data_IF_361746744950
#
_entry.id   IF_361746744950
#
_cell.length_a   1.000
_cell.length_b   1.000
_cell.length_c   1.000
_cell.angle_alpha   90.00
_cell.angle_beta   90.00
_cell.angle_gamma   90.00
#
_symmetry.space_group_name_H-M   'P 1'
#
loop_
_entity.id
_entity.type
_entity.pdbx_description
1 polymer ?
#
# COMPACT_ATOMS: atom_id res chain seq x y z
N UNK A 1 -62.89 48.40 -44.56
CA UNK A 1 -64.04 47.59 -44.12
C UNK A 1 -63.67 46.54 -43.00
N UNK A 2 -64.52 46.76 -41.76
CA UNK A 2 -65.23 45.59 -41.37
C UNK A 2 -64.77 44.74 -41.01
N UNK A 3 -64.95 43.95 -39.28
CA UNK A 3 -65.57 44.84 -37.82
C UNK A 3 -64.87 43.69 -37.21
N UNK A 4 -65.21 44.02 -36.18
CA UNK A 4 -65.77 43.59 -34.91
C UNK A 4 -65.28 42.01 -34.47
N UNK A 5 -65.23 41.37 -33.23
CA UNK A 5 -65.56 42.22 -31.87
C UNK A 5 -65.07 40.92 -30.46
N UNK A 6 -65.44 41.54 -29.40
CA UNK A 6 -65.72 41.24 -28.51
C UNK A 6 -65.09 39.75 -27.77
N UNK A 7 -64.32 39.77 -26.45
CA UNK A 7 -64.94 39.69 -24.88
C UNK A 7 -65.06 37.69 -25.16
N UNK A 8 -63.96 37.37 -23.68
CA UNK A 8 -64.20 37.83 -22.61
C UNK A 8 -63.92 36.76 -22.02
N UNK A 9 -63.80 37.11 -20.63
CA UNK A 9 -63.66 36.08 -19.41
C UNK A 9 -63.03 34.96 -19.02
N UNK A 10 -61.67 35.26 -18.18
CA UNK A 10 -61.40 35.27 -16.92
C UNK A 10 -61.74 33.51 -16.55
N UNK A 11 -60.49 32.90 -16.30
CA UNK A 11 -60.39 31.95 -15.41
C UNK A 11 -59.12 31.85 -14.65
N UNK A 12 -59.20 32.58 -13.41
CA UNK A 12 -58.27 32.46 -12.01
C UNK A 12 -58.32 31.36 -11.81
N UNK A 13 -57.41 30.27 -11.81
CA UNK A 13 -57.62 28.94 -11.23
C UNK A 13 -56.32 28.30 -10.94
N UNK A 14 -56.07 28.54 -9.77
CA UNK A 14 -55.17 27.37 -9.23
C UNK A 14 -54.11 26.63 -9.22
N UNK A 15 -52.95 26.62 -9.61
CA UNK A 15 -51.76 26.37 -10.10
C UNK A 15 -50.66 26.51 -9.39
N UNK A 16 -50.69 27.39 -8.35
CA UNK A 16 -49.59 27.89 -7.41
C UNK A 16 -49.07 26.82 -5.89
N UNK A 17 -49.99 25.71 -6.18
CA UNK A 17 -49.85 24.37 -5.05
C UNK A 17 -48.64 23.50 -5.52
N UNK A 18 -48.12 22.99 -6.57
CA UNK A 18 -47.52 22.22 -7.06
C UNK A 18 -45.73 22.31 -7.29
N UNK A 19 -45.87 23.72 -6.87
CA UNK A 19 -43.97 23.95 -6.95
C UNK A 19 -43.02 23.82 -5.44
N UNK A 20 -43.62 23.78 -4.61
CA UNK A 20 -43.16 23.47 -2.86
C UNK A 20 -43.07 22.18 -2.76
N UNK A 21 -42.97 20.72 -3.41
CA UNK A 21 -42.58 19.79 -3.05
C UNK A 21 -40.97 19.03 -3.49
N UNK A 22 -39.82 19.79 -4.51
CA UNK A 22 -39.06 19.39 -4.64
C UNK A 22 -37.82 20.50 -4.60
N UNK A 23 -37.89 20.67 -3.44
CA UNK A 23 -36.73 21.52 -3.22
C UNK A 23 -36.23 20.87 -1.62
N UNK A 24 -36.47 19.83 -1.38
CA UNK A 24 -35.79 19.31 0.30
C UNK A 24 -35.27 17.72 0.19
N UNK A 25 -33.74 17.53 -0.85
CA UNK A 25 -33.37 16.47 -0.79
C UNK A 25 -31.84 16.81 -1.36
N UNK A 26 -31.20 17.57 -1.06
CA UNK A 26 -29.63 18.45 -1.85
C UNK A 26 -29.35 18.65 -0.77
N UNK A 27 -29.33 18.47 0.72
CA UNK A 27 -28.52 18.64 1.79
C UNK A 27 -28.02 17.71 2.54
N UNK A 28 -27.33 16.38 2.11
CA UNK A 28 -26.97 15.67 3.01
C UNK A 28 -25.80 14.98 2.54
N UNK A 29 -25.16 16.10 1.59
CA UNK A 29 -23.33 15.43 1.11
C UNK A 29 -22.68 16.14 2.30
N UNK A 30 -22.65 15.68 3.77
CA UNK A 30 -21.80 16.11 4.62
C UNK A 30 -20.30 15.84 4.50
N UNK A 31 -19.32 16.62 4.27
CA UNK A 31 -18.09 16.22 4.06
C UNK A 31 -17.77 15.06 4.38
N UNK A 32 -17.21 14.07 3.34
CA UNK A 32 -16.52 12.77 3.71
C UNK A 32 -15.30 12.78 4.54
N UNK A 33 -15.45 13.35 6.05
CA UNK A 33 -14.79 13.25 6.94
C UNK A 33 -14.24 11.98 6.65
N UNK A 34 -12.87 11.80 7.11
CA UNK A 34 -12.08 10.57 7.16
C UNK A 34 -12.66 9.46 8.53
N UNK A 35 -13.53 9.01 7.73
CA UNK A 35 -14.39 7.97 9.30
C UNK A 35 -12.69 7.44 9.64
N UNK A 36 -12.72 6.84 10.80
CA UNK A 36 -12.06 5.69 11.13
C UNK A 36 -12.44 4.53 10.73
N UNK A 37 -11.57 3.58 10.10
CA UNK A 37 -12.24 2.58 9.55
C UNK A 37 -13.21 1.77 10.47
N UNK A 38 -13.90 1.10 10.11
CA UNK A 38 -14.81 0.27 10.60
C UNK A 38 -13.88 -1.38 11.54
N UNK A 39 -14.73 -1.38 12.49
CA UNK A 39 -13.87 -2.66 12.99
C UNK A 39 -13.83 -3.55 12.48
N UNK A 40 -15.03 -3.77 11.55
CA UNK A 40 -14.70 -5.03 10.60
C UNK A 40 -14.26 -4.88 9.25
N UNK A 41 -13.72 -3.57 8.72
CA UNK A 41 -12.44 -3.46 7.67
C UNK A 41 -11.04 -3.75 8.48
N UNK A 42 -10.83 -2.87 9.40
CA UNK A 42 -9.76 -3.14 10.12
C UNK A 42 -9.47 -4.88 10.37
N UNK A 43 -10.59 -5.48 11.09
CA UNK A 43 -10.26 -7.12 10.56
C UNK A 43 -10.06 -7.97 9.50
N UNK A 44 -10.53 -7.25 8.74
CA UNK A 44 -10.29 -7.63 7.39
C UNK A 44 -8.74 -7.39 6.72
N UNK A 45 -8.58 -6.56 6.85
CA UNK A 45 -7.03 -5.75 6.58
C UNK A 45 -5.93 -6.46 6.94
N UNK A 46 -6.08 -6.88 8.34
CA UNK A 46 -5.83 -7.82 9.45
C UNK A 46 -5.55 -9.04 8.64
N UNK A 47 -6.28 -9.74 8.61
CA UNK A 47 -6.75 -11.10 7.69
C UNK A 47 -6.28 -11.02 6.43
N UNK A 48 -5.75 -10.02 5.72
CA UNK A 48 -5.64 -10.30 4.91
C UNK A 48 -3.47 -10.22 5.05
N UNK A 49 -3.08 -9.09 5.42
CA UNK A 49 -1.80 -9.47 6.08
C UNK A 49 -1.56 -10.51 6.30
N UNK A 50 -2.38 -11.27 7.53
CA UNK A 50 -1.88 -12.55 7.69
C UNK A 50 -1.62 -13.71 6.66
N UNK A 51 -2.74 -13.45 6.10
CA UNK A 51 -2.87 -14.75 4.66
C UNK A 51 -1.74 -14.23 3.64
N UNK A 52 -1.53 -13.35 3.18
CA UNK A 52 0.15 -12.81 2.47
C UNK A 52 1.24 -13.36 3.21
N UNK A 53 0.82 -13.88 4.86
CA UNK A 53 2.63 -13.94 5.35
C UNK A 53 3.44 -12.74 5.33
N UNK A 54 3.14 -11.84 5.71
CA UNK A 54 3.99 -10.71 5.81
C UNK A 54 4.49 -10.47 7.04
N UNK A 55 3.72 -10.94 8.09
CA UNK A 55 4.63 -10.79 9.35
C UNK A 55 5.99 -11.91 9.50
N UNK A 56 5.90 -13.06 8.58
CA UNK A 56 6.98 -14.25 8.10
C UNK A 56 8.21 -13.65 7.65
N UNK A 57 8.22 -12.30 7.46
CA UNK A 57 9.02 -11.45 6.41
C UNK A 57 10.06 -11.03 7.57
N UNK A 58 9.28 -10.29 8.46
CA UNK A 58 9.71 -9.82 9.84
C UNK A 58 10.68 -10.65 10.29
N UNK A 59 10.09 -11.82 10.41
CA UNK A 59 10.71 -13.01 11.76
C UNK A 59 12.11 -13.63 11.34
N UNK A 60 12.16 -13.85 10.00
CA UNK A 60 12.94 -13.91 8.94
C UNK A 60 14.54 -13.22 8.66
N UNK A 61 13.99 -11.79 9.30
CA UNK A 61 15.01 -11.02 9.01
C UNK A 61 15.79 -10.13 9.75
N UNK A 62 14.79 -10.40 10.82
CA UNK A 62 15.61 -9.78 12.55
C UNK A 62 16.04 -11.09 13.13
N UNK A 63 16.39 -12.47 12.52
CA UNK A 63 17.93 -13.07 13.53
C UNK A 63 18.79 -12.53 12.17
N UNK A 64 18.41 -12.26 11.05
CA UNK A 64 20.00 -11.92 10.28
C UNK A 64 20.42 -10.66 10.48
N UNK A 65 19.80 -9.52 10.98
CA UNK A 65 20.35 -8.47 11.32
C UNK A 65 20.85 -8.33 13.03
N UNK A 66 20.68 -9.44 13.47
CA UNK A 66 21.04 -9.61 14.36
C UNK A 66 22.54 -10.33 14.37
N UNK A 67 22.66 -11.47 13.60
CA UNK A 67 23.84 -11.95 13.31
C UNK A 67 24.83 -11.07 12.46
N UNK A 68 24.45 -10.22 11.79
CA UNK A 68 25.55 -9.15 11.02
C UNK A 68 25.62 -8.23 11.74
N UNK A 69 24.85 -7.89 12.57
CA UNK A 69 25.57 -6.91 14.05
C UNK A 69 26.36 -7.86 15.46
N UNK A 70 26.53 -8.91 15.31
CA UNK A 70 27.53 -9.75 16.08
C UNK A 70 28.98 -9.51 16.33
N UNK A 71 29.38 -9.83 14.83
CA UNK A 71 30.39 -9.33 14.60
C UNK A 71 31.34 -7.45 15.41
N UNK A 72 30.56 -6.78 15.36
CA UNK A 72 30.67 -5.00 15.30
C UNK A 72 30.76 -4.83 16.69
N UNK A 73 29.32 -5.79 17.80
CA UNK A 73 29.46 -5.69 19.33
C UNK A 73 30.02 -5.93 19.63
N UNK A 74 30.73 -7.73 19.19
CA UNK A 74 31.67 -8.38 20.02
C UNK A 74 32.85 -8.37 20.21
N UNK A 75 33.21 -7.94 18.98
CA UNK A 75 34.53 -7.42 18.95
C UNK A 75 36.09 -8.53 19.46
N UNK A 76 35.83 -9.51 18.95
CA UNK A 76 36.48 -10.99 19.25
C UNK A 76 36.85 -11.06 21.05
N UNK A 77 35.75 -10.62 21.89
CA UNK A 77 35.54 -10.11 23.25
C UNK A 77 34.58 -11.76 23.84
N UNK A 78 35.52 -12.92 23.94
CA UNK A 78 34.38 -13.79 24.75
C UNK A 78 33.19 -13.91 25.69
N UNK A 79 33.77 -12.75 26.30
CA UNK A 79 32.46 -13.05 27.65
C UNK A 79 31.49 -12.10 27.07
N UNK A 80 31.83 -11.10 25.88
CA UNK A 80 30.85 -10.27 25.33
C UNK A 80 30.10 -11.00 24.21
N UNK A 81 30.63 -11.86 24.24
CA UNK A 81 29.91 -13.18 22.58
C UNK A 81 28.83 -13.91 23.26
N UNK A 82 29.39 -14.66 24.81
CA UNK A 82 28.37 -15.41 25.52
C UNK A 82 27.32 -14.38 26.18
N UNK A 83 27.43 -13.62 26.74
CA UNK A 83 26.42 -12.65 26.88
C UNK A 83 25.61 -12.09 26.23
N UNK A 84 25.70 -11.78 25.02
CA UNK A 84 25.41 -11.21 23.91
C UNK A 84 24.60 -12.66 23.26
N UNK A 85 25.02 -13.47 23.08
CA UNK A 85 24.11 -14.84 22.85
C UNK A 85 22.82 -15.56 23.73
N UNK A 86 23.43 -15.26 25.13
CA UNK A 86 22.24 -15.16 26.04
C UNK A 86 20.84 -13.60 26.41
N UNK A 87 21.60 -12.71 25.85
CA UNK A 87 20.12 -11.87 25.90
C UNK A 87 19.61 -11.83 24.39
N UNK A 88 20.13 -12.23 23.70
CA UNK A 88 19.48 -12.26 22.22
C UNK A 88 18.01 -12.80 22.12
N UNK A 89 17.62 -14.00 22.36
CA UNK A 89 16.37 -14.46 22.36
C UNK A 89 15.53 -13.67 22.81
N UNK A 90 15.77 -12.75 24.15
CA UNK A 90 15.05 -11.88 24.68
C UNK A 90 14.36 -10.35 23.56
N UNK A 91 15.78 -9.82 23.28
CA UNK A 91 15.25 -8.52 22.34
C UNK A 91 14.87 -9.30 20.90
N UNK A 92 14.74 -10.35 20.79
CA UNK A 92 14.27 -10.96 19.40
C UNK A 92 12.73 -11.22 19.65
N UNK A 93 12.23 -11.61 21.02
CA UNK A 93 10.86 -11.65 21.60
C UNK A 93 10.11 -10.33 21.91
N UNK A 94 11.07 -9.61 22.28
CA UNK A 94 10.74 -7.71 22.70
C UNK A 94 10.66 -7.62 20.92
N UNK A 95 11.45 -7.66 19.96
CA UNK A 95 10.79 -7.21 18.48
C UNK A 95 9.88 -7.54 17.68
N UNK A 96 9.98 -9.16 18.18
CA UNK A 96 8.28 -9.72 17.76
C UNK A 96 7.10 -8.86 17.78
N UNK A 97 7.33 -8.24 19.48
CA UNK A 97 5.98 -7.51 19.63
C UNK A 97 5.85 -6.15 18.73
N UNK A 98 6.81 -5.51 18.29
CA UNK A 98 6.66 -4.16 17.57
C UNK A 98 6.28 -4.32 15.91
N UNK A 99 6.66 -6.04 15.68
CA UNK A 99 6.49 -6.64 14.69
C UNK A 99 4.60 -6.50 14.45
N UNK A 100 4.11 -6.76 15.26
CA UNK A 100 2.62 -6.47 15.74
C UNK A 100 2.17 -5.53 15.28
N UNK A 101 2.74 -4.07 16.00
CA UNK A 101 2.38 -2.73 16.04
C UNK A 101 2.23 -2.32 14.39
N UNK A 102 3.09 -2.74 14.02
CA UNK A 102 4.08 -2.19 12.72
C UNK A 102 2.83 -3.12 11.64
N UNK A 103 2.29 -4.57 12.31
CA UNK A 103 1.13 -5.02 11.25
C UNK A 103 -0.08 -4.29 11.48
N UNK A 104 -0.43 -4.14 12.66
CA UNK A 104 -1.62 -3.13 12.86
C UNK A 104 -1.61 -2.01 12.11
N UNK A 105 -0.23 -0.81 12.00
CA UNK A 105 -0.46 0.20 11.32
C UNK A 105 -0.67 0.09 9.95
N UNK A 106 -0.27 -0.89 9.19
CA UNK A 106 -0.24 -1.69 8.12
C UNK A 106 -2.04 -1.94 7.48
N UNK A 107 -2.31 -2.30 8.31
CA UNK A 107 -3.44 -2.77 8.44
C UNK A 107 -4.67 -2.06 8.68
N UNK A 108 -4.77 -0.57 9.64
CA UNK A 108 -5.04 0.52 9.67
C UNK A 108 -5.27 1.38 7.98
N UNK A 109 -3.87 1.16 7.50
CA UNK A 109 -3.75 1.48 6.17
C UNK A 109 -4.61 1.28 5.20
N UNK A 110 -4.80 0.02 4.77
CA UNK A 110 -5.18 -1.41 4.39
C UNK A 110 -6.89 -0.53 4.61
N UNK A 111 -7.14 -0.60 5.86
CA UNK A 111 -8.51 -0.57 6.24
C UNK A 111 -9.61 1.00 5.77
N UNK A 112 -8.02 1.81 5.30
CA UNK A 112 -8.72 3.73 5.07
C UNK A 112 -8.57 3.61 2.96
N UNK A 113 -8.53 2.95 2.70
CA UNK A 113 -8.23 2.92 1.11
C UNK A 113 -8.92 1.25 0.45
N UNK A 114 -9.66 0.83 1.01
CA UNK A 114 -10.54 -0.69 0.82
C UNK A 114 -11.82 -0.58 1.50
N UNK A 115 -12.61 -1.39 1.39
CA UNK A 115 -13.68 -1.54 1.95
C UNK A 115 -13.71 -3.08 2.64
N UNK A 116 -14.34 -3.30 3.47
CA UNK A 116 -13.97 -4.88 4.17
C UNK A 116 -14.53 -6.06 3.34
N UNK A 117 -15.43 -5.82 2.26
CA UNK A 117 -15.54 -6.74 0.85
C UNK A 117 -14.83 -7.02 0.06
N UNK A 118 -14.18 -5.85 -0.49
CA UNK A 118 -12.47 -5.77 -1.46
C UNK A 118 -11.78 -6.58 -0.62
N UNK A 119 -11.20 -6.67 0.62
CA UNK A 119 -10.68 -6.92 0.84
C UNK A 119 -10.72 -8.42 1.32
N UNK A 120 -11.64 -8.62 1.50
CA UNK A 120 -12.34 -10.11 1.93
C UNK A 120 -12.26 -11.03 0.54
N UNK A 121 -12.38 -10.51 -0.56
CA UNK A 121 -11.88 -10.92 -2.08
C UNK A 121 -10.54 -11.03 -2.40
N UNK A 122 -9.38 -9.97 -1.83
CA UNK A 122 -8.22 -10.43 -2.03
C UNK A 122 -7.26 -10.71 -1.41
N UNK A 123 -8.37 -11.46 0.50
CA UNK A 123 -7.58 -12.90 0.99
C UNK A 123 -8.48 -14.05 0.25
N UNK A 124 -9.62 -14.07 0.14
CA UNK A 124 -9.85 -15.13 -0.77
C UNK A 124 -9.13 -15.69 -1.87
N UNK A 125 -8.75 -15.02 -3.11
CA UNK A 125 -7.31 -15.29 -4.07
C UNK A 125 -5.87 -15.59 -3.53
N UNK A 126 -5.81 -15.06 -2.60
CA UNK A 126 -4.69 -15.68 -2.06
C UNK A 126 -5.00 -16.65 -0.85
N UNK A 127 -5.71 -17.43 -0.45
CA UNK A 127 -6.08 -18.65 -0.22
C UNK A 127 -6.11 -19.87 -0.62
N UNK A 128 -6.79 -19.30 -2.15
CA UNK A 128 -6.84 -20.13 -3.30
C UNK A 128 -5.06 -20.76 -3.65
N UNK A 129 -5.22 -21.65 -4.90
CA UNK A 129 -3.77 -22.07 -4.89
C UNK A 129 -2.59 -21.56 -5.49
N UNK A 130 -3.33 -20.39 -6.63
CA UNK A 130 -2.84 -19.66 -7.27
C UNK A 130 -2.03 -18.26 -6.29
N UNK A 131 -3.22 -18.07 -5.02
CA UNK A 131 -2.78 -17.01 -4.36
C UNK A 131 -1.61 -17.59 -3.03
N UNK A 132 -1.42 -18.82 -3.40
CA UNK A 132 -0.53 -19.71 -2.02
C UNK A 132 0.62 -19.87 -3.13
N UNK A 133 0.73 -20.21 -4.37
CA UNK A 133 1.61 -20.43 -5.18
C UNK A 133 2.69 -19.15 -5.10
N UNK A 134 1.83 -18.14 -5.73
CA UNK A 134 2.20 -16.45 -5.62
C UNK A 134 3.24 -16.29 -4.64
N UNK A 135 2.69 -16.49 -3.05
CA UNK A 135 3.37 -16.05 -2.13
C UNK A 135 4.29 -16.76 -1.79
N UNK A 136 4.66 -18.02 -2.06
CA UNK A 136 5.27 -18.88 -2.40
C UNK A 136 6.93 -18.80 -2.90
N UNK A 137 6.67 -18.34 -3.83
CA UNK A 137 7.17 -18.20 -5.38
C UNK A 137 7.81 -16.33 -5.30
N UNK A 138 7.17 -15.58 -5.09
CA UNK A 138 7.29 -14.12 -4.66
C UNK A 138 8.92 -14.03 -4.09
N UNK A 139 9.53 -14.27 -3.25
CA UNK A 139 10.87 -13.68 -2.78
C UNK A 139 11.51 -14.32 -4.38
N UNK A 140 11.35 -15.51 -4.28
CA UNK A 140 12.66 -16.02 -5.68
C UNK A 140 12.53 -15.13 -6.78
N UNK A 141 11.30 -14.68 -7.07
CA UNK A 141 11.16 -14.11 -8.35
C UNK A 141 11.59 -12.29 -7.94
N UNK A 142 11.92 -12.27 -6.94
CA UNK A 142 12.10 -10.83 -6.02
C UNK A 142 13.94 -10.96 -5.93
N UNK A 143 14.06 -11.83 -5.55
CA UNK A 143 15.54 -12.40 -6.03
C UNK A 143 16.07 -12.24 -6.64
N UNK A 144 15.32 -12.79 -8.02
CA UNK A 144 15.90 -12.94 -9.49
C UNK A 144 15.66 -11.88 -10.60
N UNK A 145 14.93 -11.18 -9.89
CA UNK A 145 14.79 -9.60 -10.50
C UNK A 145 15.58 -8.50 -10.06
N UNK A 146 16.05 -8.87 -8.66
CA UNK A 146 17.10 -7.99 -8.39
C UNK A 146 18.72 -8.28 -9.64
N UNK A 147 19.10 -9.65 -9.48
CA UNK A 147 20.32 -9.86 -10.50
C UNK A 147 20.17 -9.66 -11.59
N UNK A 148 18.64 -9.50 -12.36
CA UNK A 148 18.24 -8.89 -13.26
C UNK A 148 18.51 -7.41 -13.93
N UNK A 149 18.02 -7.12 -12.65
CA UNK A 149 18.07 -5.35 -12.75
C UNK A 149 19.84 -4.44 -12.19
N UNK A 150 20.55 -5.36 -11.82
CA UNK A 150 21.82 -5.05 -11.70
C UNK A 150 22.85 -5.53 -12.81
N UNK A 151 22.38 -6.53 -13.46
CA UNK A 151 23.06 -6.67 -14.99
C UNK A 151 22.60 -5.55 -16.04
N UNK A 152 21.56 -5.64 -16.27
CA UNK A 152 21.05 -4.40 -16.75
C UNK A 152 21.33 -2.77 -16.56
N UNK A 153 21.37 -2.65 -15.23
CA UNK A 153 22.35 -1.23 -14.58
C UNK A 153 23.77 -1.49 -15.24
N UNK A 154 24.15 -2.55 -14.99
CA UNK A 154 26.15 -2.16 -15.48
C UNK A 154 25.54 -2.41 -16.66
N UNK A 155 25.20 -2.81 -17.66
CA UNK A 155 25.48 -3.10 -19.30
C UNK A 155 24.82 -1.55 -19.64
N UNK A 156 23.88 -0.56 -19.27
CA UNK A 156 23.53 0.64 -19.08
C UNK A 156 24.75 1.46 -18.95
N UNK A 157 25.33 1.45 -17.91
CA UNK A 157 26.24 2.37 -17.24
C UNK A 157 27.66 2.00 -18.08
N UNK A 158 27.90 0.55 -18.68
CA UNK A 158 29.14 0.71 -19.76
C UNK A 158 28.77 1.12 -21.36
N UNK A 159 27.27 1.32 -21.63
CA UNK A 159 26.83 2.05 -22.86
C UNK A 159 27.02 3.25 -22.90
N UNK A 160 26.60 3.98 -21.66
CA UNK A 160 26.52 5.20 -21.43
C UNK A 160 27.86 5.69 -21.67
N UNK A 161 28.46 5.39 -20.89
CA UNK A 161 30.60 5.62 -20.50
C UNK A 161 31.06 5.83 -22.12
N UNK A 162 30.70 4.65 -23.05
CA UNK A 162 31.44 4.66 -23.84
C UNK A 162 30.68 5.61 -24.87
N UNK A 163 29.64 6.01 -24.74
CA UNK A 163 28.78 6.82 -25.99
C UNK A 163 29.49 8.49 -25.26
N UNK A 164 29.23 8.65 -24.15
CA UNK A 164 29.90 9.81 -23.65
C UNK A 164 31.66 10.06 -23.85
N UNK A 165 32.31 9.05 -23.59
CA UNK A 165 33.65 9.14 -23.91
C UNK A 165 33.55 9.26 -25.51
N UNK A 166 33.06 8.83 -26.93
CA UNK A 166 33.21 9.02 -28.19
C UNK A 166 32.35 10.08 -28.42
N UNK A 167 31.54 10.90 -27.72
CA UNK A 167 31.02 12.22 -27.93
C UNK A 167 31.98 13.07 -27.38
N UNK A 168 32.59 12.80 -25.99
CA UNK A 168 33.78 13.91 -25.75
C UNK A 168 34.95 13.60 -26.73
N UNK A 169 35.45 12.80 -27.30
CA UNK A 169 36.52 12.98 -28.24
C UNK A 169 36.04 13.54 -29.84
N UNK A 170 34.88 13.10 -30.10
CA UNK A 170 34.42 14.35 -30.99
C UNK A 170 34.48 15.51 -31.08
N UNK A 171 34.37 16.03 -29.52
CA UNK A 171 34.91 17.43 -29.41
C UNK A 171 36.03 18.20 -29.26
N UNK A 172 36.88 17.15 -29.39
CA UNK A 172 38.51 17.06 -29.12
C UNK A 172 38.74 17.25 -27.56
N UNK A 173 38.05 16.32 -26.67
CA UNK A 173 38.95 15.82 -25.89
C UNK A 173 39.39 14.58 -25.60
N UNK A 174 40.77 14.96 -24.95
CA UNK A 174 41.45 14.10 -24.99
C UNK A 174 41.50 12.60 -23.50
N UNK A 175 40.01 11.81 -23.99
CA UNK A 175 39.90 11.23 -22.31
C UNK A 175 39.99 9.34 -22.90
#
# INVERSE_FOLDING_TARGET
MRKHSRIGHSWIGHSWLRAACMSICLLAAGPAGAQSPSPETLAAARELIVTMRAADYFKTILPAIVQQLKPAIVQNRPQVERDYDAIMPLMLESMNARVNEIIDQVAALYARNFTAAELNEVVAFYRGPTGQKFIQKLPLITQESMVIGQRFGQSVAADLRSRIVDELRKRGHDI
#
